data_IF_842697906350
#
_entry.id   IF_842697906350
#
_cell.length_a   1.000
_cell.length_b   1.000
_cell.length_c   1.000
_cell.angle_alpha   90.00
_cell.angle_beta   90.00
_cell.angle_gamma   90.00
#
_symmetry.space_group_name_H-M   'P 1'
#
loop_
_entity.id
_entity.type
_entity.pdbx_description
1 polymer ?
#
# COMPACT_ATOMS: atom_id res chain seq x y z
N UNK A 1 12.04 -55.53 24.22
CA UNK A 1 12.32 -53.83 24.67
C UNK A 1 12.24 -52.63 23.73
N UNK A 2 10.87 -52.19 23.61
CA UNK A 2 10.33 -51.55 22.95
C UNK A 2 10.85 -50.22 23.00
N UNK A 3 11.68 -49.46 22.69
CA UNK A 3 12.49 -47.95 22.53
C UNK A 3 11.45 -46.73 22.37
N UNK A 4 10.95 -45.86 23.11
CA UNK A 4 10.06 -44.87 22.84
C UNK A 4 10.49 -44.32 22.70
N UNK A 5 11.01 -43.52 21.53
CA UNK A 5 11.96 -42.20 20.81
C UNK A 5 11.24 -40.94 21.41
N UNK A 6 11.68 -39.97 22.08
CA UNK A 6 10.67 -39.19 22.94
C UNK A 6 10.63 -38.04 21.52
N UNK A 7 9.78 -37.43 21.28
CA UNK A 7 8.92 -36.65 19.75
C UNK A 7 10.05 -35.36 20.34
N UNK A 8 10.98 -34.39 19.33
CA UNK A 8 11.37 -33.19 19.65
C UNK A 8 10.52 -32.18 20.21
N UNK A 9 10.99 -31.92 21.15
CA UNK A 9 10.20 -30.33 21.38
C UNK A 9 10.63 -29.14 20.62
N UNK A 10 9.35 -28.35 20.19
CA UNK A 10 9.76 -27.81 19.05
C UNK A 10 9.26 -26.24 20.23
N UNK A 11 10.81 -25.67 19.73
CA UNK A 11 11.17 -24.33 20.53
C UNK A 11 10.27 -23.28 19.58
N UNK A 12 9.52 -22.56 20.37
CA UNK A 12 8.81 -21.45 19.15
C UNK A 12 9.68 -20.24 19.83
N UNK A 13 10.47 -19.38 18.56
CA UNK A 13 11.15 -18.31 18.65
C UNK A 13 10.85 -16.97 19.86
N UNK A 14 11.29 -16.68 20.39
CA UNK A 14 11.18 -15.65 21.64
C UNK A 14 11.24 -14.12 21.23
N UNK A 15 9.80 -13.40 21.03
CA UNK A 15 10.15 -12.17 20.56
C UNK A 15 11.13 -11.16 20.52
N UNK A 16 11.76 -10.80 19.95
CA UNK A 16 12.93 -9.36 20.03
C UNK A 16 12.46 -8.56 21.23
N UNK A 17 12.96 -8.46 22.15
CA UNK A 17 12.84 -7.11 22.96
C UNK A 17 13.06 -5.50 22.09
N UNK A 18 12.08 -4.82 22.30
CA UNK A 18 11.65 -3.36 21.65
C UNK A 18 11.16 -3.22 20.94
N UNK A 19 10.60 -4.31 19.87
CA UNK A 19 9.73 -4.18 18.88
C UNK A 19 8.29 -4.08 19.25
N UNK A 20 7.34 -2.86 19.33
CA UNK A 20 5.86 -3.42 19.34
C UNK A 20 5.56 -4.48 18.64
N UNK A 21 5.24 -5.41 18.96
CA UNK A 21 4.69 -6.36 18.39
C UNK A 21 3.02 -6.13 17.92
N UNK A 22 2.80 -4.84 16.96
CA UNK A 22 1.43 -5.08 16.30
C UNK A 22 1.33 -6.61 16.05
N UNK A 23 0.34 -6.96 16.80
CA UNK A 23 -0.21 -8.11 16.03
C UNK A 23 -0.70 -8.30 14.69
N UNK A 24 -0.06 -8.58 13.80
CA UNK A 24 0.15 -8.77 12.47
C UNK A 24 -1.39 -9.79 11.99
N UNK A 25 -1.39 -10.80 13.61
CA UNK A 25 -2.58 -11.60 13.16
C UNK A 25 -4.15 -11.04 13.60
N UNK A 26 -4.01 -9.80 14.18
CA UNK A 26 -5.55 -9.00 14.25
C UNK A 26 -5.97 -8.63 12.94
N UNK A 27 -5.01 -8.30 11.86
CA UNK A 27 -5.32 -7.48 10.58
C UNK A 27 -5.15 -8.18 9.56
N UNK A 28 -6.03 -9.60 9.88
CA UNK A 28 -6.51 -10.40 8.61
C UNK A 28 -7.58 -10.17 8.05
N UNK A 29 -7.76 -10.01 6.56
CA UNK A 29 -9.28 -9.78 6.17
C UNK A 29 -9.17 -11.23 5.49
N UNK A 30 -9.88 -12.02 4.82
CA UNK A 30 -10.45 -13.25 3.94
C UNK A 30 -10.77 -12.31 2.42
N UNK A 31 -10.78 -11.35 2.53
CA UNK A 31 -11.56 -10.27 1.23
C UNK A 31 -10.54 -9.42 0.13
N UNK A 32 -9.97 -9.52 -1.09
CA UNK A 32 -9.58 -8.73 -1.37
C UNK A 32 -8.88 -7.24 -0.96
N UNK A 33 -10.12 -6.40 -1.29
CA UNK A 33 -10.48 -5.44 -1.20
C UNK A 33 -10.16 -4.71 0.10
N UNK A 34 -10.50 -5.31 1.25
CA UNK A 34 -10.51 -4.98 2.48
C UNK A 34 -8.49 -5.23 3.02
N UNK A 35 -8.02 -6.22 2.40
CA UNK A 35 -7.01 -6.40 2.60
C UNK A 35 -5.71 -5.25 2.03
N UNK A 36 -5.99 -4.75 0.90
CA UNK A 36 -5.78 -3.64 0.02
C UNK A 36 -5.61 -2.31 0.67
N UNK A 37 -6.93 -2.15 0.97
CA UNK A 37 -7.18 -1.01 1.83
C UNK A 37 -6.59 -0.99 3.31
N UNK A 38 -6.18 -2.38 3.99
CA UNK A 38 -5.37 -2.51 5.43
C UNK A 38 -3.96 -1.75 5.03
N UNK A 39 -3.51 -2.77 3.69
CA UNK A 39 -2.15 -2.68 3.38
C UNK A 39 -1.56 -1.02 3.21
N UNK A 40 -2.48 -0.68 2.39
CA UNK A 40 -2.11 0.94 1.78
C UNK A 40 -2.55 1.88 2.66
N UNK A 41 -3.43 1.72 3.79
CA UNK A 41 -3.10 2.61 5.01
C UNK A 41 -2.03 2.41 5.80
N UNK A 42 -1.79 1.36 6.05
CA UNK A 42 -0.34 0.85 6.99
C UNK A 42 0.90 1.53 5.84
N UNK A 43 0.98 2.12 4.64
CA UNK A 43 1.60 1.95 3.94
C UNK A 43 2.08 3.98 4.47
N UNK A 44 0.44 4.12 4.20
CA UNK A 44 0.35 5.68 4.59
C UNK A 44 1.06 6.38 6.46
N UNK A 45 0.77 5.78 6.94
CA UNK A 45 1.06 5.57 8.80
C UNK A 45 2.65 5.59 8.84
N UNK A 46 3.02 4.26 8.21
CA UNK A 46 4.53 4.24 8.08
C UNK A 46 5.04 5.65 7.46
N UNK A 47 4.86 5.86 6.40
CA UNK A 47 5.85 6.83 5.26
C UNK A 47 5.49 8.51 5.77
N UNK A 48 4.20 8.47 6.43
CA UNK A 48 4.05 9.76 6.95
C UNK A 48 3.00 11.05 5.66
N UNK A 49 2.80 10.20 4.62
CA UNK A 49 2.63 10.50 3.65
C UNK A 49 0.67 10.69 3.86
N UNK A 50 0.32 11.40 2.88
CA UNK A 50 -1.26 12.11 3.01
C UNK A 50 -2.38 10.81 2.72
N UNK A 51 -1.98 10.38 1.31
CA UNK A 51 -3.01 9.14 0.86
C UNK A 51 -2.04 8.37 -0.06
N UNK A 52 -2.72 7.19 -0.42
CA UNK A 52 -2.20 6.31 -1.72
C UNK A 52 -3.65 5.66 -2.18
N UNK A 53 -3.78 5.64 -3.20
CA UNK A 53 -4.72 4.87 -4.31
C UNK A 53 -4.04 4.09 -5.48
N UNK A 54 -4.96 2.90 -5.56
CA UNK A 54 -4.56 2.38 -6.99
C UNK A 54 -5.94 2.66 -8.26
N UNK A 55 -5.65 2.99 -9.06
CA UNK A 55 -6.51 3.34 -10.43
C UNK A 55 -6.08 2.43 -11.78
N UNK A 56 -6.98 2.40 -12.46
CA UNK A 56 -7.15 1.64 -13.30
C UNK A 56 -6.90 2.23 -14.79
N UNK A 57 -6.28 2.20 -16.12
CA UNK A 57 -6.02 3.07 -16.82
C UNK A 57 -7.10 4.03 -17.63
N UNK A 58 -7.98 3.57 -17.01
CA UNK A 58 -9.44 4.43 -17.55
C UNK A 58 -9.39 5.44 -15.94
N UNK A 59 -8.45 5.64 -15.42
CA UNK A 59 -8.79 6.70 -14.08
C UNK A 59 -10.12 5.99 -12.77
N UNK A 60 -10.47 5.00 -12.84
CA UNK A 60 -11.55 4.32 -12.38
C UNK A 60 -10.75 3.32 -10.95
N UNK A 61 -10.91 4.36 -9.44
CA UNK A 61 -10.62 3.55 -8.30
C UNK A 61 -10.66 1.94 -7.94
N UNK A 62 -9.47 1.97 -8.04
CA UNK A 62 -9.47 -0.08 -7.70
C UNK A 62 -9.49 -0.20 -5.90
N UNK A 63 -8.43 0.66 -4.99
CA UNK A 63 -8.44 0.69 -3.56
C UNK A 63 -7.74 2.01 -3.43
N UNK A 64 -8.09 2.42 -2.49
CA UNK A 64 -7.13 3.23 -1.28
C UNK A 64 -7.01 3.11 -0.02
N UNK A 65 -6.15 4.08 0.67
CA UNK A 65 -5.68 4.17 1.69
C UNK A 65 -7.15 5.04 2.50
N UNK A 66 -7.65 4.69 3.80
CA UNK A 66 -8.54 5.37 4.66
C UNK A 66 -8.12 6.63 4.74
N UNK A 67 -8.97 7.54 4.18
CA UNK A 67 -8.84 9.26 4.14
C UNK A 67 -10.42 9.56 4.15
N UNK A 68 -10.33 10.62 4.12
CA UNK A 68 -11.63 11.31 4.45
C UNK A 68 -11.41 12.27 3.14
N UNK A 69 -10.44 12.45 1.87
CA UNK A 69 -10.22 13.13 0.77
C UNK A 69 -11.13 12.71 -0.06
N UNK A 70 -12.02 13.50 -0.69
CA UNK A 70 -12.33 13.04 -2.11
C UNK A 70 -10.98 11.97 -3.81
N UNK A 71 -11.52 11.32 -3.32
CA UNK A 71 -10.23 10.95 -4.46
C UNK A 71 -10.72 10.66 -6.02
N UNK A 72 -11.79 11.20 -6.46
CA UNK A 72 -12.17 10.98 -7.60
C UNK A 72 -11.34 11.51 -8.66
N UNK A 73 -11.34 12.83 -8.72
CA UNK A 73 -10.21 14.10 -9.70
C UNK A 73 -8.58 13.25 -9.28
N UNK A 74 -8.11 12.82 -8.33
CA UNK A 74 -7.01 12.18 -8.31
C UNK A 74 -6.87 10.43 -9.40
N UNK A 75 -7.83 10.16 -9.24
CA UNK A 75 -7.63 9.04 -9.98
C UNK A 75 -8.00 9.27 -11.37
N UNK A 76 -8.72 9.59 -11.84
CA UNK A 76 -8.91 10.35 -12.89
C UNK A 76 -7.80 10.94 -13.75
N UNK A 77 -6.62 11.64 -12.64
CA UNK A 77 -5.40 12.02 -13.75
C UNK A 77 -4.26 11.05 -13.24
N UNK A 78 -4.73 10.17 -12.49
CA UNK A 78 -3.58 8.83 -12.20
C UNK A 78 -3.01 8.49 -13.95
N UNK A 79 -3.84 8.16 -14.13
CA UNK A 79 -3.20 7.81 -15.43
C UNK A 79 -2.42 8.30 -16.40
N UNK A 80 -2.98 9.81 -16.62
CA UNK A 80 -2.02 11.03 -17.51
C UNK A 80 -0.83 11.19 -16.85
N UNK A 81 -0.71 10.97 -15.67
CA UNK A 81 0.55 11.31 -14.77
C UNK A 81 1.36 10.22 -14.76
N UNK A 82 0.69 8.92 -14.89
CA UNK A 82 1.48 7.96 -15.22
C UNK A 82 2.18 7.52 -16.18
N UNK A 83 1.62 8.14 -17.75
CA UNK A 83 2.37 8.41 -18.94
C UNK A 83 3.11 9.13 -19.06
N UNK A 84 4.03 9.75 -18.41
CA UNK A 84 4.54 11.42 -18.34
C UNK A 84 3.88 12.36 -19.48
N UNK A 85 2.49 12.16 -19.29
CA UNK A 85 1.68 13.29 -20.41
C UNK A 85 1.48 15.03 -19.32
N UNK A 86 1.42 14.58 -18.13
CA UNK A 86 1.26 15.68 -17.32
C UNK A 86 2.14 15.79 -15.91
N UNK A 87 2.47 17.02 -15.22
CA UNK A 87 2.82 16.91 -13.75
C UNK A 87 1.59 17.42 -13.23
N UNK A 88 1.30 16.50 -12.22
CA UNK A 88 0.07 17.27 -11.20
C UNK A 88 0.59 17.82 -9.97
N UNK A 89 -0.36 19.60 -10.64
CA UNK A 89 -0.14 19.83 -9.50
C UNK A 89 -1.40 20.19 -7.98
N UNK A 90 -1.00 19.58 -7.35
CA UNK A 90 -2.33 19.20 -6.09
C UNK A 90 -1.81 20.14 -4.85
N UNK A 91 -2.81 20.84 -4.86
CA UNK A 91 -2.99 21.48 -3.51
C UNK A 91 -4.39 20.91 -2.61
N UNK A 92 -3.58 21.04 -1.04
CA UNK A 92 -4.16 20.61 0.07
C UNK A 92 -4.20 21.65 1.05
N UNK A 93 -5.62 22.54 1.44
CA UNK A 93 -5.30 23.24 2.22
C UNK A 93 -4.12 24.67 1.95
N UNK A 94 -4.20 25.04 1.07
CA UNK A 94 -3.39 25.53 0.40
C UNK A 94 -2.40 25.38 0.20
N UNK A 95 -1.46 24.40 0.28
CA UNK A 95 -0.31 23.76 0.34
C UNK A 95 0.29 22.97 -0.38
N UNK A 96 1.35 23.44 -1.42
CA UNK A 96 1.32 22.03 -3.00
C UNK A 96 1.73 20.77 -2.21
N UNK A 97 1.23 19.59 -2.52
CA UNK A 97 1.70 18.21 -2.27
C UNK A 97 2.14 17.67 -3.44
N UNK A 98 3.35 17.31 -3.48
CA UNK A 98 3.96 16.38 -4.78
C UNK A 98 3.00 15.13 -4.96
N UNK A 99 3.32 14.65 -5.58
CA UNK A 99 2.43 13.49 -6.36
C UNK A 99 3.43 12.45 -7.44
N UNK A 100 3.43 11.06 -6.48
CA UNK A 100 4.11 10.09 -7.61
C UNK A 100 2.99 9.28 -7.58
N UNK A 101 3.71 8.37 -9.27
CA UNK A 101 3.01 7.36 -9.59
C UNK A 101 3.86 6.12 -10.20
N UNK A 102 3.18 4.71 -10.32
CA UNK A 102 3.85 4.08 -10.18
C UNK A 102 2.91 3.23 -11.16
N UNK A 103 3.27 2.67 -12.03
CA UNK A 103 2.22 1.03 -12.68
C UNK A 103 2.82 0.11 -12.21
N UNK A 104 1.77 -0.73 -12.44
CA UNK A 104 2.30 -2.28 -12.07
C UNK A 104 1.39 -3.13 -13.30
N UNK A 105 1.53 -4.12 -13.70
CA UNK A 105 0.91 -5.00 -14.51
C UNK A 105 0.61 -6.19 -13.64
N UNK A 106 -1.00 -6.63 -13.55
CA UNK A 106 -1.64 -7.34 -12.70
C UNK A 106 -3.01 -8.55 -13.23
N UNK A 107 -2.49 -9.26 -14.10
CA UNK A 107 -2.73 -9.99 -15.14
C UNK A 107 -2.58 -9.68 -16.34
N UNK A 108 -3.55 -9.43 -16.98
CA UNK A 108 -3.61 -8.65 -18.68
C UNK A 108 -3.92 -6.70 -18.09
N UNK A 109 -4.39 -6.53 -17.14
CA UNK A 109 -4.60 -5.37 -16.77
C UNK A 109 -3.70 -4.61 -15.76
N UNK A 110 -3.32 -2.90 -16.22
CA UNK A 110 -2.62 -1.97 -15.82
C UNK A 110 -2.78 -1.18 -15.02
N UNK A 111 -2.31 -1.54 -13.69
CA UNK A 111 -2.71 -0.73 -12.95
C UNK A 111 -1.41 0.63 -11.97
N UNK A 112 -2.21 1.52 -11.90
CA UNK A 112 -1.45 2.81 -11.59
C UNK A 112 -1.57 3.07 -9.78
N UNK A 113 -0.56 2.92 -8.84
CA UNK A 113 -0.32 2.98 -7.43
C UNK A 113 0.03 4.48 -7.58
N UNK A 114 -0.77 5.38 -7.32
CA UNK A 114 -0.29 6.97 -6.83
C UNK A 114 -0.25 7.39 -5.40
N UNK A 115 0.85 8.30 -4.53
CA UNK A 115 0.81 8.10 -3.07
C UNK A 115 1.02 10.06 -3.65
N UNK A 116 0.16 10.88 -2.71
CA UNK A 116 0.14 11.88 -2.10
C UNK A 116 0.77 12.76 -0.78
N UNK A 117 1.51 13.64 -1.00
CA UNK A 117 2.16 14.42 -0.09
C UNK A 117 3.70 13.94 0.46
N UNK A 118 3.56 13.86 1.86
CA UNK A 118 5.14 13.71 2.14
C UNK A 118 6.50 13.99 1.50
N UNK A 119 7.77 14.02 1.95
CA UNK A 119 8.94 14.54 1.54
C UNK A 119 8.74 13.64 0.20
N UNK A 120 10.09 13.54 -0.74
CA UNK A 120 10.37 13.09 -1.62
C UNK A 120 10.87 10.94 -1.41
N UNK A 121 11.51 10.97 0.02
CA UNK A 121 11.88 10.09 0.62
C UNK A 121 10.85 9.06 0.92
N UNK A 122 10.29 9.92 1.80
CA UNK A 122 8.80 9.51 2.54
C UNK A 122 7.88 8.98 1.34
N UNK A 123 7.58 9.94 0.34
CA UNK A 123 6.88 9.09 -0.68
C UNK A 123 7.03 7.81 -1.55
N UNK A 124 8.52 8.32 -2.15
CA UNK A 124 9.08 7.21 -2.51
C UNK A 124 8.61 5.55 -2.00
N UNK A 125 9.17 5.67 -0.91
CA UNK A 125 8.94 4.46 0.12
C UNK A 125 7.55 4.29 0.39
N UNK A 126 6.79 4.70 0.49
CA UNK A 126 5.00 4.45 0.72
C UNK A 126 5.04 4.41 -0.97
N UNK A 127 5.06 4.63 -2.02
CA UNK A 127 4.88 4.15 -2.85
C UNK A 127 5.56 2.64 -3.67
N UNK A 128 6.62 2.45 -2.84
CA UNK A 128 7.08 1.39 -3.00
C UNK A 128 6.51 0.19 -2.06
N UNK A 129 6.37 0.52 -1.03
CA UNK A 129 5.78 -0.77 0.31
C UNK A 129 3.91 -0.35 -0.75
N UNK A 130 3.20 0.10 -1.31
CA UNK A 130 1.89 -0.04 -1.84
C UNK A 130 1.78 -0.73 -2.78
N UNK A 131 2.97 -0.82 -3.54
CA UNK A 131 3.19 -1.22 -4.97
C UNK A 131 3.61 -2.72 -4.73
N UNK A 132 4.51 -3.11 -3.95
CA UNK A 132 4.61 -4.28 -2.84
C UNK A 132 3.97 -5.13 -2.50
N UNK A 133 2.42 -4.44 -1.66
CA UNK A 133 1.43 -4.87 -1.25
C UNK A 133 0.43 -5.35 -2.48
N UNK A 134 0.06 -4.46 -3.27
CA UNK A 134 -0.56 -4.92 -4.28
C UNK A 134 -0.18 -6.03 -5.22
N UNK A 135 1.16 -5.90 -6.00
CA UNK A 135 1.35 -7.22 -6.48
C UNK A 135 1.21 -8.62 -5.46
N UNK A 136 1.63 -8.56 -4.12
CA UNK A 136 1.32 -9.34 -3.36
C UNK A 136 -0.26 -9.84 -3.10
N UNK A 137 -1.05 -9.03 -3.29
CA UNK A 137 -2.68 -9.22 -3.10
C UNK A 137 -3.46 -9.42 -4.03
N UNK A 138 -3.14 -8.84 -5.65
CA UNK A 138 -3.45 -9.14 -6.73
C UNK A 138 -3.10 -10.17 -7.66
N UNK A 139 -1.99 -10.91 -7.14
CA UNK A 139 -1.50 -11.98 -7.92
C UNK A 139 -1.21 -13.45 -7.77
#
# INVERSE_FOLDING_TARGET
MQSTARTPLRITPLPRPGRRVTERRQNRTNRTADALELALSGAVERAGIDVVLIADDRGMIVSHSQTDLDLEMLAAITPIVARGRAKASIKRNGAQREFGVKSIRVFDETLHVAALGGDASARALGLMQAVTAARRILA
#
